data_IF_145922498032
#
_entry.id   IF_145922498032
#
_cell.length_a   1.000
_cell.length_b   1.000
_cell.length_c   1.000
_cell.angle_alpha   90.00
_cell.angle_beta   90.00
_cell.angle_gamma   90.00
#
_symmetry.space_group_name_H-M   'P 1'
#
loop_
_entity.id
_entity.type
_entity.pdbx_description
1 polymer ?
#
# COMPACT_ATOMS: atom_id res chain seq x y z
N UNK A 1 6.17 17.03 -11.82
CA UNK A 1 6.59 16.70 -13.24
C UNK A 1 7.92 16.68 -13.18
N UNK A 2 8.75 17.75 -13.12
CA UNK A 2 10.27 17.54 -12.55
C UNK A 2 11.09 16.15 -12.13
N UNK A 3 10.32 15.73 -11.04
CA UNK A 3 11.15 14.41 -10.56
C UNK A 3 11.07 13.57 -11.26
N UNK A 4 9.38 13.67 -12.21
CA UNK A 4 9.32 12.08 -12.98
C UNK A 4 10.19 12.20 -14.17
N UNK A 5 10.48 13.30 -14.86
CA UNK A 5 11.57 13.70 -15.58
C UNK A 5 13.32 13.34 -15.64
N UNK A 6 13.66 13.53 -14.28
CA UNK A 6 14.71 13.14 -13.87
C UNK A 6 14.90 11.77 -13.82
N UNK A 7 13.81 10.83 -13.25
CA UNK A 7 13.90 9.05 -13.44
C UNK A 7 13.65 8.82 -14.33
N UNK A 8 12.91 9.21 -15.24
CA UNK A 8 13.32 8.94 -16.63
C UNK A 8 14.73 9.12 -17.37
N UNK A 9 14.93 10.20 -17.08
CA UNK A 9 16.24 10.10 -17.77
C UNK A 9 17.45 9.73 -17.24
N UNK A 10 17.25 9.16 -15.85
CA UNK A 10 18.37 8.01 -14.63
C UNK A 10 17.85 6.64 -15.57
N UNK A 11 16.71 6.20 -16.08
CA UNK A 11 16.68 5.49 -16.07
C UNK A 11 16.90 4.83 -18.13
N UNK A 12 16.85 6.28 -18.92
CA UNK A 12 17.64 6.55 -20.36
C UNK A 12 18.65 6.19 -20.32
N UNK A 13 19.58 7.03 -19.03
CA UNK A 13 21.20 6.63 -18.79
C UNK A 13 21.43 5.49 -18.20
N UNK A 14 21.17 4.87 -17.16
CA UNK A 14 21.62 3.69 -17.21
C UNK A 14 21.22 2.49 -17.40
N UNK A 15 19.97 2.28 -17.66
CA UNK A 15 19.59 1.32 -18.34
C UNK A 15 18.90 1.33 -20.21
N UNK A 16 19.55 2.47 -20.34
CA UNK A 16 18.82 2.65 -21.91
C UNK A 16 17.28 2.69 -22.25
N UNK A 17 16.75 2.72 -21.13
CA UNK A 17 15.19 2.62 -21.18
C UNK A 17 14.65 4.55 -21.25
N UNK A 18 14.10 4.04 -22.89
CA UNK A 18 13.43 5.89 -23.05
C UNK A 18 12.62 5.34 -22.54
N UNK A 19 12.01 6.57 -22.03
CA UNK A 19 10.21 6.81 -21.64
C UNK A 19 9.88 7.23 -22.92
N UNK A 20 8.59 7.53 -23.49
CA UNK A 20 7.59 8.28 -23.71
C UNK A 20 6.39 8.69 -23.63
N UNK A 21 5.66 8.50 -22.61
CA UNK A 21 5.08 8.90 -21.67
C UNK A 21 5.29 8.48 -20.46
N UNK A 22 4.62 10.07 -19.92
CA UNK A 22 4.51 10.50 -18.51
C UNK A 22 2.99 11.02 -18.06
N UNK A 23 2.01 10.56 -17.48
CA UNK A 23 0.67 10.85 -16.93
C UNK A 23 0.96 10.79 -15.58
N UNK A 24 0.36 11.69 -15.12
CA UNK A 24 -0.39 12.26 -13.57
C UNK A 24 -1.48 12.02 -13.52
N UNK A 25 -1.89 11.20 -12.52
CA UNK A 25 -3.60 11.07 -12.17
C UNK A 25 -3.76 11.95 -11.22
N UNK A 26 -4.78 13.03 -10.48
CA UNK A 26 -5.21 13.54 -9.71
C UNK A 26 -6.76 13.44 -9.73
N UNK A 27 -7.37 12.36 -9.81
CA UNK A 27 -8.68 13.00 -10.52
C UNK A 27 -9.35 11.12 -9.74
N UNK A 28 -8.75 9.93 -9.42
CA UNK A 28 -8.69 8.94 -8.94
C UNK A 28 -8.40 8.70 -7.25
N UNK A 29 -9.13 8.08 -6.78
CA UNK A 29 -9.74 8.06 -5.07
C UNK A 29 -10.33 6.92 -4.62
N UNK A 30 -10.96 7.73 -3.59
CA UNK A 30 -11.88 6.72 -3.04
C UNK A 30 -13.02 7.73 -1.76
N UNK A 31 -13.54 7.12 -1.36
CA UNK A 31 -14.62 7.97 -0.16
C UNK A 31 -13.97 6.92 0.96
N UNK A 32 -13.76 7.89 2.04
CA UNK A 32 -13.22 7.08 3.12
C UNK A 32 -14.34 6.75 4.21
N UNK A 33 -14.47 6.29 5.18
CA UNK A 33 -15.42 6.03 5.92
C UNK A 33 -15.95 7.04 7.26
N UNK A 34 -15.47 8.33 6.88
CA UNK A 34 -16.17 10.22 6.97
C UNK A 34 -16.66 10.63 6.05
N UNK A 35 -17.19 10.17 4.83
CA UNK A 35 -17.61 10.64 3.65
C UNK A 35 -16.66 11.24 2.89
N UNK A 36 -15.53 11.29 3.09
CA UNK A 36 -14.80 12.39 2.66
C UNK A 36 -13.81 11.83 1.12
N UNK A 37 -13.32 12.65 0.11
CA UNK A 37 -12.36 12.14 -0.60
C UNK A 37 -11.57 12.09 -0.72
N UNK A 38 -10.76 10.78 -0.45
CA UNK A 38 -9.62 10.65 -0.32
C UNK A 38 -8.70 10.56 -1.92
N UNK A 39 -8.06 11.17 -2.40
CA UNK A 39 -7.61 11.39 -3.97
C UNK A 39 -6.30 10.40 -3.58
N UNK A 40 -5.78 9.14 -4.37
CA UNK A 40 -4.55 8.48 -4.86
C UNK A 40 -4.25 8.98 -6.22
N UNK A 41 -3.33 10.36 -5.52
CA UNK A 41 -2.46 10.70 -6.68
C UNK A 41 -1.17 9.62 -7.13
N UNK A 42 -0.92 9.65 -8.61
CA UNK A 42 0.08 8.76 -8.75
C UNK A 42 0.16 8.98 -10.03
N UNK A 43 1.04 8.75 -10.92
CA UNK A 43 1.70 8.59 -11.74
C UNK A 43 1.95 7.47 -12.79
N UNK A 44 1.84 7.33 -13.89
CA UNK A 44 2.36 6.05 -14.98
C UNK A 44 3.73 7.20 -16.20
N UNK A 45 4.33 6.16 -15.83
CA UNK A 45 5.69 6.03 -16.69
C UNK A 45 6.31 5.00 -17.87
N UNK A 46 5.23 5.57 -19.07
CA UNK A 46 5.48 4.51 -20.08
C UNK A 46 6.99 4.11 -20.76
N UNK A 47 8.03 3.35 -21.11
CA UNK A 47 9.06 3.16 -21.44
C UNK A 47 9.45 2.04 -22.18
N UNK A 48 10.06 2.21 -23.64
CA UNK A 48 10.19 1.88 -24.40
C UNK A 48 11.58 0.77 -23.87
N UNK A 49 12.16 -0.36 -23.95
CA UNK A 49 12.90 -1.00 -23.57
C UNK A 49 13.90 -1.59 -24.55
N UNK A 50 13.65 -1.22 -25.92
CA UNK A 50 14.77 -1.38 -27.51
C UNK A 50 15.81 -0.80 -27.30
N UNK A 51 16.63 -1.08 -27.92
CA UNK A 51 18.07 -0.53 -28.21
C UNK A 51 17.27 0.76 -29.47
N UNK A 52 17.73 1.33 -29.47
CA UNK A 52 17.10 2.29 -31.06
C UNK A 52 17.86 1.86 -31.98
N UNK A 53 19.14 1.40 -32.59
CA UNK A 53 19.98 1.04 -33.88
C UNK A 53 19.85 -0.47 -33.84
N UNK A 54 19.91 -1.50 -33.11
CA UNK A 54 19.90 -2.83 -33.04
C UNK A 54 17.91 -3.33 -32.78
N UNK A 55 17.42 -2.80 -32.09
CA UNK A 55 15.89 -2.84 -31.80
C UNK A 55 16.05 -4.40 -30.50
N UNK A 56 16.91 -4.96 -30.10
CA UNK A 56 17.35 -5.48 -29.00
C UNK A 56 16.84 -5.33 -27.73
N UNK A 57 15.74 -6.08 -26.89
CA UNK A 57 15.72 -6.02 -25.98
C UNK A 57 16.61 -5.54 -24.48
N UNK A 58 16.75 -4.03 -24.25
CA UNK A 58 17.73 -3.83 -23.35
C UNK A 58 17.30 -4.47 -21.87
N UNK A 59 15.58 -4.88 -21.32
CA UNK A 59 15.75 -5.26 -20.35
C UNK A 59 15.81 -6.89 -20.33
N UNK A 60 16.81 -7.43 -20.25
CA UNK A 60 17.65 -8.37 -20.34
C UNK A 60 17.28 -9.12 -19.10
N UNK A 61 17.66 -10.68 -19.03
CA UNK A 61 17.12 -11.17 -17.86
C UNK A 61 17.84 -11.12 -16.78
N UNK A 62 19.13 -10.65 -16.65
CA UNK A 62 19.87 -10.15 -15.18
C UNK A 62 18.70 -8.87 -14.96
N UNK A 63 18.62 -8.23 -15.32
CA UNK A 63 17.53 -6.85 -14.85
C UNK A 63 16.12 -7.42 -14.29
N UNK A 64 15.82 -8.57 -15.07
CA UNK A 64 14.46 -9.26 -14.51
C UNK A 64 14.89 -9.70 -13.42
N UNK A 65 16.08 -9.86 -12.60
CA UNK A 65 16.01 -11.08 -11.27
C UNK A 65 15.43 -10.06 -10.24
N UNK A 66 14.89 -10.62 -8.95
CA UNK A 66 15.28 -9.58 -8.03
C UNK A 66 15.55 -8.99 -7.39
N UNK A 67 17.32 -8.86 -7.55
CA UNK A 67 18.23 -8.16 -7.20
C UNK A 67 18.07 -7.40 -7.76
N UNK A 68 18.36 -6.97 -9.09
CA UNK A 68 18.03 -5.94 -9.88
C UNK A 68 16.54 -5.08 -9.75
N UNK A 69 15.51 -6.12 -9.62
CA UNK A 69 14.34 -5.00 -9.75
C UNK A 69 14.06 -4.19 -7.92
N UNK A 70 14.69 -5.03 -7.11
CA UNK A 70 15.24 -4.23 -6.11
C UNK A 70 15.68 -3.51 -6.03
N UNK A 71 16.72 -2.88 -6.81
CA UNK A 71 17.96 -1.98 -7.19
C UNK A 71 16.78 -0.99 -7.98
N UNK A 72 16.20 -1.61 -8.47
CA UNK A 72 15.22 -0.38 -9.71
C UNK A 72 14.73 0.45 -8.45
N UNK A 73 13.98 -0.11 -7.80
CA UNK A 73 12.94 0.09 -6.53
C UNK A 73 13.51 1.03 -5.76
N UNK A 74 15.03 0.88 -5.25
CA UNK A 74 15.21 1.84 -3.99
C UNK A 74 16.17 2.43 -5.25
N UNK A 75 16.34 2.74 -6.06
CA UNK A 75 17.04 4.08 -6.86
C UNK A 75 15.32 5.11 -7.21
N UNK A 76 14.15 4.49 -7.50
CA UNK A 76 13.08 4.89 -7.50
C UNK A 76 12.70 6.17 -6.22
N UNK A 77 12.68 5.17 -5.27
CA UNK A 77 12.40 6.09 -4.21
C UNK A 77 13.23 6.91 -3.80
N UNK A 78 14.53 6.89 -3.65
CA UNK A 78 15.84 7.50 -3.44
C UNK A 78 15.64 9.25 -4.45
N UNK A 79 15.23 9.13 -6.05
CA UNK A 79 15.00 9.89 -6.83
C UNK A 79 13.62 10.65 -6.86
N UNK A 80 12.31 10.10 -6.22
CA UNK A 80 11.32 11.00 -5.74
C UNK A 80 11.45 11.10 -4.58
N UNK A 81 12.11 10.68 -3.57
CA UNK A 81 12.36 11.17 -2.55
C UNK A 81 10.90 10.38 -1.44
N UNK A 82 10.35 9.11 -1.53
CA UNK A 82 9.37 8.11 -1.20
C UNK A 82 10.36 7.37 -0.02
N UNK A 83 9.45 6.85 0.85
CA UNK A 83 9.70 6.11 1.83
C UNK A 83 9.69 4.73 0.83
N UNK A 84 10.74 4.25 1.13
CA UNK A 84 11.27 2.82 0.31
C UNK A 84 10.05 1.45 1.11
N UNK A 85 9.45 1.39 0.50
CA UNK A 85 8.61 -0.07 0.77
C UNK A 85 9.15 -1.38 1.57
N UNK A 86 8.94 -2.16 2.19
CA UNK A 86 8.98 -3.00 3.06
C UNK A 86 9.37 -4.17 2.11
N UNK A 87 10.90 -4.54 2.15
CA UNK A 87 11.07 -5.60 1.41
C UNK A 87 10.57 -7.00 1.97
N UNK A 88 9.83 -7.66 0.01
CA UNK A 88 9.04 -9.04 -0.21
C UNK A 88 9.47 -10.23 0.63
N UNK A 89 10.71 -10.03 1.10
CA UNK A 89 11.28 -11.31 1.88
C UNK A 89 10.79 -10.89 3.70
N UNK A 90 10.34 -9.72 3.76
CA UNK A 90 9.93 -9.73 5.52
C UNK A 90 8.47 -9.80 5.28
N UNK A 91 7.78 -8.63 4.43
CA UNK A 91 6.09 -8.36 4.27
C UNK A 91 5.82 -9.55 3.50
N UNK A 92 6.01 -10.18 2.76
CA UNK A 92 5.42 -11.44 1.89
C UNK A 92 4.23 -11.12 0.94
N UNK A 93 4.36 -9.83 0.85
CA UNK A 93 3.04 -9.50 -0.10
C UNK A 93 3.05 -9.68 -1.24
N UNK A 94 1.81 -10.22 -2.02
CA UNK A 94 1.52 -10.47 -3.17
C UNK A 94 1.13 -9.60 -3.69
N UNK A 95 1.18 -9.52 -4.82
CA UNK A 95 0.20 -8.11 -6.28
C UNK A 95 -0.85 -9.05 -5.98
N UNK A 96 -2.20 -7.54 -5.97
CA UNK A 96 -3.29 -7.72 -5.96
C UNK A 96 -4.22 -6.82 -7.10
N UNK A 97 -4.71 -7.73 -7.99
CA UNK A 97 -5.21 -7.05 -8.97
C UNK A 97 -6.54 -5.29 -8.15
N UNK A 98 -6.63 -4.55 -8.90
CA UNK A 98 -6.97 -3.55 -8.32
C UNK A 98 -8.65 -4.07 -7.80
N UNK A 99 -9.07 -4.40 -8.52
CA UNK A 99 -10.95 -5.14 -8.24
C UNK A 99 -10.70 -5.89 -7.17
N UNK A 100 -9.73 -6.92 -7.36
CA UNK A 100 -9.94 -7.62 -6.15
C UNK A 100 -9.24 -7.04 -5.05
N UNK A 101 -8.51 -5.91 -4.91
CA UNK A 101 -8.13 -5.36 -3.59
C UNK A 101 -9.40 -4.60 -3.24
N UNK A 102 -10.10 -3.89 -3.53
CA UNK A 102 -11.27 -3.29 -3.86
C UNK A 102 -12.70 -4.12 -3.31
N UNK A 103 -12.60 -5.21 -4.03
CA UNK A 103 -13.54 -6.09 -3.33
C UNK A 103 -13.14 -6.80 -1.89
N UNK A 104 -11.46 -7.03 -1.64
CA UNK A 104 -11.23 -7.39 -0.03
C UNK A 104 -11.07 -6.23 1.02
N UNK A 105 -11.24 -4.96 0.55
CA UNK A 105 -11.12 -3.89 1.63
C UNK A 105 -12.85 -3.56 1.87
N UNK A 106 -13.75 -3.26 1.06
CA UNK A 106 -15.11 -3.77 0.89
C UNK A 106 -15.69 -4.70 1.99
N UNK A 107 -15.22 -6.08 1.98
CA UNK A 107 -15.57 -7.09 2.79
C UNK A 107 -14.82 -6.57 4.63
N UNK A 108 -13.80 -6.41 4.45
CA UNK A 108 -13.19 -6.00 5.59
C UNK A 108 -13.63 -5.07 6.19
N UNK A 109 -13.96 -3.62 5.70
CA UNK A 109 -15.65 -2.83 6.23
C UNK A 109 -16.48 -3.09 6.59
N UNK A 110 -17.04 -4.48 5.57
CA UNK A 110 -18.14 -5.15 6.32
C UNK A 110 -18.14 -5.92 7.57
N UNK A 111 -16.75 -6.54 7.86
CA UNK A 111 -16.52 -7.41 8.49
C UNK A 111 -16.50 -6.25 9.98
N UNK A 112 -15.45 -5.68 9.68
CA UNK A 112 -15.59 -5.10 11.30
C UNK A 112 -16.81 -3.79 11.57
N UNK A 113 -17.51 -3.35 10.61
CA UNK A 113 -18.80 -2.52 10.82
C UNK A 113 -19.48 -3.77 11.98
N UNK A 114 -19.46 -5.08 11.46
CA UNK A 114 -20.49 -6.36 11.59
C UNK A 114 -19.54 -6.46 13.37
N UNK A 115 -18.55 -6.30 13.49
CA UNK A 115 -17.89 -6.46 14.96
C UNK A 115 -17.72 -5.15 15.47
N UNK A 116 -18.65 -4.42 15.20
CA UNK A 116 -19.00 -2.84 16.08
C UNK A 116 -20.07 -3.20 16.63
N UNK A 117 -20.99 -3.35 15.41
CA UNK A 117 -22.30 -3.52 16.19
C UNK A 117 -22.55 -4.32 17.31
N UNK A 118 -22.08 -5.47 17.20
CA UNK A 118 -21.84 -6.63 18.27
C UNK A 118 -21.12 -6.23 19.72
N UNK A 119 -20.26 -5.41 19.52
CA UNK A 119 -19.68 -4.20 20.75
C UNK A 119 -20.82 -3.19 21.55
N UNK A 120 -21.30 -3.16 20.66
CA UNK A 120 -22.37 -1.91 20.71
C UNK A 120 -23.40 -2.74 21.85
N UNK A 121 -23.84 -3.86 21.23
CA UNK A 121 -25.02 -4.40 21.86
C UNK A 121 -24.68 -4.86 23.27
N UNK A 122 -23.52 -5.61 23.47
CA UNK A 122 -22.49 -6.04 24.54
C UNK A 122 -22.25 -5.24 25.83
N UNK A 123 -21.12 -4.19 25.37
CA UNK A 123 -20.87 -2.76 26.34
C UNK A 123 -22.04 -1.80 26.52
N UNK A 124 -22.60 -1.96 25.78
CA UNK A 124 -23.37 -0.82 25.78
C UNK A 124 -22.99 1.15 25.78
N UNK A 125 -21.36 0.63 24.68
CA UNK A 125 -20.91 2.08 24.46
C UNK A 125 -21.60 2.46 22.84
N UNK A 126 -21.71 3.47 22.35
CA UNK A 126 -22.12 4.68 21.74
C UNK A 126 -21.04 4.08 20.63
N UNK A 127 -20.96 3.13 19.25
CA UNK A 127 -20.20 2.96 18.77
C UNK A 127 -20.12 3.87 17.10
N UNK A 128 -21.90 4.41 17.04
CA UNK A 128 -22.53 4.42 16.07
C UNK A 128 -21.57 5.84 15.80
N UNK A 129 -21.10 5.97 14.85
CA UNK A 129 -20.06 7.20 13.66
C UNK A 129 -18.87 7.40 14.48
N UNK A 130 -18.22 6.56 14.82
CA UNK A 130 -17.04 5.73 14.74
C UNK A 130 -16.11 5.64 13.21
N UNK A 131 -15.14 6.47 12.43
CA UNK A 131 -14.10 6.25 11.56
C UNK A 131 -14.10 4.68 11.96
N UNK A 132 -13.44 3.85 11.00
CA UNK A 132 -13.38 2.78 10.61
C UNK A 132 -11.73 2.37 11.37
N UNK A 133 -11.09 3.33 11.62
CA UNK A 133 -9.92 3.70 12.48
C UNK A 133 -10.28 3.74 13.56
N UNK A 134 -11.12 4.96 14.01
CA UNK A 134 -11.02 4.99 15.30
C UNK A 134 -11.98 3.28 16.06
N UNK A 135 -12.76 2.72 15.63
CA UNK A 135 -13.05 1.12 15.49
C UNK A 135 -12.16 0.63 15.80
N UNK A 136 -11.21 0.28 14.58
CA UNK A 136 -10.07 -0.21 14.80
C UNK A 136 -9.10 -0.12 16.22
N UNK A 137 -8.63 0.85 16.32
CA UNK A 137 -7.81 1.26 17.42
C UNK A 137 -8.89 1.26 18.80
N UNK A 138 -10.37 1.20 18.89
CA UNK A 138 -10.93 1.07 20.43
C UNK A 138 -10.92 -0.28 19.82
N UNK A 139 -11.51 -1.53 19.17
CA UNK A 139 -10.91 -2.91 19.15
C UNK A 139 -10.16 -3.24 19.95
N UNK A 140 -8.45 -2.59 19.09
CA UNK A 140 -7.02 -3.17 19.93
C UNK A 140 -7.23 -2.89 21.10
N UNK A 141 -7.45 -1.69 21.72
CA UNK A 141 -7.30 -1.43 23.27
C UNK A 141 -8.06 -2.61 23.98
N UNK A 142 -9.70 -2.45 23.62
CA UNK A 142 -10.40 -3.68 24.08
C UNK A 142 -9.74 -5.04 24.73
N UNK A 143 -9.11 -5.70 23.37
CA UNK A 143 -8.88 -6.74 23.24
C UNK A 143 -7.46 -6.56 24.19
N UNK A 144 -6.61 -5.62 24.10
CA UNK A 144 -5.51 -5.60 25.08
C UNK A 144 -5.92 -5.47 26.41
N UNK A 145 -7.06 -4.59 26.89
CA UNK A 145 -7.24 -4.99 28.05
C UNK A 145 -7.83 -6.17 28.93
N UNK A 146 -8.56 -6.84 28.31
CA UNK A 146 -8.79 -8.17 28.30
C UNK A 146 -7.71 -9.45 28.58
N UNK A 147 -6.76 -8.77 27.72
CA UNK A 147 -5.67 -10.00 27.58
C UNK A 147 -5.18 -9.85 28.74
N UNK A 148 -4.73 -8.43 29.72
CA UNK A 148 -4.10 -8.00 30.91
C UNK A 148 -5.43 -8.55 31.68
N UNK A 149 -6.39 -8.49 31.79
CA UNK A 149 -7.45 -8.66 33.22
C UNK A 149 -7.18 -10.53 33.39
N UNK A 150 -7.03 -11.11 31.90
CA UNK A 150 -7.18 -12.35 31.95
C UNK A 150 -5.47 -13.11 32.48
N UNK A 151 -4.45 -12.03 32.36
CA UNK A 151 -3.29 -12.58 33.37
C UNK A 151 -3.11 -12.49 34.47
N UNK A 152 -3.63 -11.30 34.91
CA UNK A 152 -3.75 -10.97 36.18
C UNK A 152 -4.68 -12.27 37.31
N UNK A 153 -5.84 -12.92 36.65
CA UNK A 153 -6.54 -13.65 37.07
C UNK A 153 -6.24 -15.22 37.07
N UNK A 154 -5.26 -15.16 36.42
CA UNK A 154 -3.83 -16.27 36.45
C UNK A 154 -2.79 -15.89 37.03
N UNK A 155 -2.84 -15.12 37.94
CA UNK A 155 -1.67 -14.50 38.31
C UNK A 155 -2.32 -15.11 40.09
N UNK A 156 -3.42 -14.58 40.33
CA UNK A 156 -4.24 -14.77 41.46
C UNK A 156 -4.52 -15.91 42.28
N UNK A 157 -4.36 -17.47 41.11
CA UNK A 157 -5.07 -18.40 41.28
C UNK A 157 -3.75 -19.33 41.62
N UNK A 158 -2.27 -18.68 42.01
CA UNK A 158 -1.05 -19.49 42.24
C UNK A 158 -1.33 -19.08 43.68
#
# INVERSE_FOLDING_TARGET
>A
MQDLERLAKHFETKYGFQCYQIAIHRDEGHIDDNGEKVINHHAHLEFITLDKESGKSLFRAELQKPKALRQIQTEVAEILQMEWGQDKRISKRERIEPRKYGAMKEKEREALRKLLDFYDEILGIDTKGLSITEAQQAHKNLVKKTQEKNILKGIDNI
#
